data_IF_163811542232
#
_entry.id   IF_163811542232
#
_cell.length_a   1.000
_cell.length_b   1.000
_cell.length_c   1.000
_cell.angle_alpha   90.00
_cell.angle_beta   90.00
_cell.angle_gamma   90.00
#
_symmetry.space_group_name_H-M   'P 1'
#
loop_
_entity.id
_entity.type
_entity.pdbx_description
1 polymer ?
#
# COMPACT_ATOMS: atom_id res chain seq x y z
N UNK A 1 -7.75 3.70 1.43
CA UNK A 1 -7.63 3.42 0.08
C UNK A 1 -6.35 2.89 0.16
N UNK A 2 -5.26 2.58 1.01
CA UNK A 2 -3.82 2.07 0.27
C UNK A 2 -4.18 0.33 1.02
N UNK A 3 -4.77 -0.01 2.40
CA UNK A 3 -4.74 -1.04 2.86
C UNK A 3 -6.04 -1.72 1.94
N UNK A 4 -6.83 -1.44 1.18
CA UNK A 4 -7.67 -1.47 -0.17
C UNK A 4 -6.77 -2.30 -1.10
N UNK A 5 -5.99 -1.72 -1.52
CA UNK A 5 -4.99 -1.81 -2.76
C UNK A 5 -4.21 -2.95 -2.42
N UNK A 6 -3.68 -3.13 -0.97
CA UNK A 6 -2.49 -4.26 -0.68
C UNK A 6 -3.46 -5.64 -0.71
N UNK A 7 -4.57 -5.56 -0.24
CA UNK A 7 -5.50 -6.47 -0.34
C UNK A 7 -5.65 -7.28 -1.12
N UNK A 8 -6.54 -6.55 -2.87
CA UNK A 8 -6.56 -6.72 -3.44
C UNK A 8 -4.98 -7.49 -4.56
N UNK A 9 -3.88 -6.85 -4.06
CA UNK A 9 -3.03 -7.63 -4.82
C UNK A 9 -1.99 -8.54 -4.11
N UNK A 10 -2.52 -8.93 -2.65
CA UNK A 10 -1.91 -9.95 -2.33
C UNK A 10 -3.02 -11.16 -2.74
N UNK A 11 -4.31 -11.02 -2.46
CA UNK A 11 -5.61 -12.20 -2.95
C UNK A 11 -5.43 -12.49 -4.57
N UNK A 12 -5.07 -11.08 -4.94
CA UNK A 12 -4.41 -11.45 -6.83
C UNK A 12 -3.28 -12.87 -6.53
N UNK A 13 -2.72 -12.91 -5.37
CA UNK A 13 -1.86 -14.61 -6.03
C UNK A 13 -2.48 -15.64 -5.05
N UNK A 14 -3.48 -15.28 -4.86
CA UNK A 14 -4.58 -17.05 -4.35
C UNK A 14 -4.77 -17.38 -5.92
N UNK A 15 -4.95 -18.77 -5.75
CA UNK A 15 -6.23 -19.89 -6.84
C UNK A 15 -7.17 -18.74 -7.08
N UNK A 16 -7.58 -18.66 -8.69
CA UNK A 16 -9.24 -18.03 -9.02
C UNK A 16 -10.47 -18.11 -8.00
N UNK A 17 -10.78 -19.48 -7.77
CA UNK A 17 -11.68 -19.68 -6.87
C UNK A 17 -11.71 -19.37 -5.90
N UNK A 18 -10.42 -19.11 -4.97
CA UNK A 18 -10.46 -18.22 -3.75
C UNK A 18 -10.48 -16.58 -3.77
N UNK A 19 -10.09 -16.10 -4.89
CA UNK A 19 -9.62 -14.80 -4.76
C UNK A 19 -10.70 -13.84 -4.22
N UNK A 20 -12.08 -14.55 -5.05
CA UNK A 20 -13.22 -13.81 -4.22
C UNK A 20 -13.47 -13.38 -3.24
N UNK A 21 -13.65 -14.54 -2.68
CA UNK A 21 -13.72 -15.39 -1.26
C UNK A 21 -12.05 -14.20 -0.28
N UNK A 22 -11.41 -14.61 -0.47
CA UNK A 22 -9.89 -13.66 0.30
C UNK A 22 -10.08 -12.44 0.22
N UNK A 23 -10.46 -11.49 -0.77
CA UNK A 23 -10.99 -10.44 -0.66
C UNK A 23 -11.98 -10.14 0.53
N UNK A 24 -12.87 -10.96 0.45
CA UNK A 24 -14.14 -10.50 1.51
C UNK A 24 -13.75 -11.02 2.66
N UNK A 25 -12.99 -11.71 2.79
CA UNK A 25 -12.83 -12.46 4.47
C UNK A 25 -11.60 -11.66 4.92
N UNK A 26 -10.91 -11.57 3.95
CA UNK A 26 -9.60 -10.53 4.37
C UNK A 26 -10.16 -8.75 4.71
N UNK A 27 -10.94 -8.55 3.65
CA UNK A 27 -11.89 -6.71 4.53
C UNK A 27 -12.31 -7.06 5.48
N UNK A 28 -13.09 -8.28 5.58
CA UNK A 28 -14.10 -8.92 7.35
C UNK A 28 -12.87 -8.82 8.25
N UNK A 29 -11.95 -9.59 8.13
CA UNK A 29 -11.19 -9.71 9.50
C UNK A 29 -10.65 -8.07 9.34
N UNK A 30 -9.58 -7.41 8.76
CA UNK A 30 -9.29 -6.06 8.25
C UNK A 30 -10.41 -5.22 9.41
N UNK A 31 -11.74 -5.50 8.55
CA UNK A 31 -12.41 -4.21 9.62
C UNK A 31 -12.86 -5.27 10.97
N UNK A 32 -13.13 -6.34 11.21
CA UNK A 32 -12.97 -6.53 12.69
C UNK A 32 -12.22 -6.21 13.30
N UNK A 33 -11.09 -6.43 13.43
CA UNK A 33 -9.62 -5.66 13.65
C UNK A 33 -10.04 -4.30 14.01
N UNK A 34 -9.97 -3.43 13.31
CA UNK A 34 -9.89 -2.14 12.82
C UNK A 34 -10.94 -2.02 14.05
N UNK A 35 -12.23 -2.30 14.44
CA UNK A 35 -12.89 -1.43 15.00
C UNK A 35 -12.85 -2.31 16.70
N UNK A 36 -12.43 -3.46 16.72
CA UNK A 36 -11.51 -3.89 17.95
C UNK A 36 -10.84 -2.90 18.64
N UNK A 37 -9.64 -2.38 17.73
CA UNK A 37 -8.61 -1.47 17.87
C UNK A 37 -9.29 -0.40 18.45
N UNK A 38 -9.97 0.44 17.90
CA UNK A 38 -11.28 1.53 18.24
C UNK A 38 -12.07 1.21 19.54
N UNK A 39 -12.69 0.02 19.66
CA UNK A 39 -13.19 -0.51 21.15
C UNK A 39 -12.61 -0.70 22.11
N UNK A 40 -10.92 -1.04 21.99
CA UNK A 40 -10.58 -0.95 22.86
C UNK A 40 -9.87 0.75 23.34
N UNK A 41 -9.89 1.00 22.72
CA UNK A 41 -9.23 2.86 22.68
C UNK A 41 -10.68 3.19 23.49
N UNK A 42 -11.86 2.50 23.64
CA UNK A 42 -13.18 3.17 24.08
C UNK A 42 -13.34 3.03 25.51
N UNK A 43 -12.86 1.82 25.24
CA UNK A 43 -12.82 0.67 26.83
C UNK A 43 -11.92 0.94 27.79
N UNK A 44 -10.59 1.33 27.59
CA UNK A 44 -9.90 2.00 28.09
C UNK A 44 -9.93 3.33 28.68
N UNK A 45 -10.30 4.18 27.64
CA UNK A 45 -11.12 5.51 27.84
C UNK A 45 -11.87 5.60 28.99
N UNK A 46 -13.09 4.44 28.71
CA UNK A 46 -14.40 4.55 29.59
C UNK A 46 -13.80 3.79 30.99
N UNK A 47 -12.91 3.26 31.17
CA UNK A 47 -12.07 2.61 32.33
C UNK A 47 -12.04 4.10 33.56
N UNK A 48 -11.82 4.73 33.19
CA UNK A 48 -11.53 6.22 33.82
C UNK A 48 -11.95 6.82 34.77
N UNK A 49 -13.24 5.98 35.30
CA UNK A 49 -13.82 6.08 36.36
C UNK A 49 -12.73 5.02 37.42
N UNK A 50 -12.04 5.39 37.87
CA UNK A 50 -11.17 4.70 38.83
C UNK A 50 -11.87 3.94 39.64
N UNK A 51 -12.10 2.41 39.40
CA UNK A 51 -12.30 1.32 41.14
C UNK A 51 -11.01 0.31 40.59
N UNK A 52 -10.27 0.25 39.93
CA UNK A 52 -9.34 -0.23 40.41
C UNK A 52 -7.86 0.03 40.06
N UNK A 53 -6.75 -0.18 40.78
CA UNK A 53 -5.52 0.53 40.02
C UNK A 53 -4.66 -0.85 39.51
N UNK A 54 -5.24 -0.72 38.01
CA UNK A 54 -4.28 -1.73 37.34
C UNK A 54 -2.75 -1.57 37.03
N UNK A 55 -2.00 -2.46 37.71
CA UNK A 55 -0.47 -2.19 37.35
C UNK A 55 -0.36 -1.83 35.79
N UNK A 56 -0.82 -2.07 34.62
CA UNK A 56 -0.98 -1.91 33.01
C UNK A 56 -1.24 -0.13 33.31
N UNK A 57 -2.17 0.27 33.83
CA UNK A 57 -2.30 1.76 33.80
C UNK A 57 -0.98 2.66 34.63
N UNK A 58 -1.19 1.87 35.38
CA UNK A 58 0.72 3.05 35.78
C UNK A 58 2.09 2.84 35.36
N UNK A 59 2.03 1.89 34.33
CA UNK A 59 3.00 1.52 33.46
C UNK A 59 2.73 2.67 31.95
N UNK A 60 1.68 2.82 31.98
CA UNK A 60 0.94 4.01 31.10
C UNK A 60 0.81 5.34 30.94
N UNK A 61 0.52 5.22 32.55
CA UNK A 61 0.53 6.84 33.35
C UNK A 61 2.20 7.37 33.39
N UNK A 62 3.02 6.31 33.27
CA UNK A 62 4.06 6.90 33.87
C UNK A 62 4.79 7.11 32.00
N UNK A 63 4.40 6.69 31.01
CA UNK A 63 4.09 7.40 29.92
C UNK A 63 3.83 8.75 29.31
N UNK A 64 2.65 8.93 29.92
CA UNK A 64 1.68 9.76 30.14
C UNK A 64 2.48 11.03 30.86
N UNK A 65 2.67 11.12 32.26
CA UNK A 65 3.57 11.62 32.77
C UNK A 65 4.86 12.39 32.23
N UNK A 66 5.71 11.56 31.78
CA UNK A 66 6.43 11.94 30.88
C UNK A 66 6.34 12.78 29.77
N UNK A 67 5.37 12.68 29.17
CA UNK A 67 4.91 13.28 27.74
C UNK A 67 4.21 14.96 28.15
N UNK A 68 3.47 14.69 29.76
CA UNK A 68 2.69 15.92 30.03
C UNK A 68 4.20 16.84 30.99
N UNK A 69 5.55 17.53 30.29
CA UNK A 69 5.86 18.21 31.02
C UNK A 69 5.11 19.27 31.67
N UNK A 70 5.72 19.13 33.47
CA UNK A 70 4.76 19.52 34.06
C UNK A 70 5.04 21.31 33.94
N UNK A 71 3.83 22.09 33.52
CA UNK A 71 3.74 23.46 33.80
C UNK A 71 4.41 24.19 34.92
N UNK A 72 4.73 24.28 35.17
CA UNK A 72 5.01 25.82 36.00
C UNK A 72 6.13 25.60 37.53
N UNK A 73 7.29 26.51 37.27
CA UNK A 73 8.05 27.51 38.19
C UNK A 73 9.36 27.09 38.03
N UNK A 74 9.91 28.21 37.46
CA UNK A 74 11.63 29.24 37.96
C UNK A 74 12.78 28.62 37.95
N UNK A 75 13.81 29.44 36.88
CA UNK A 75 14.68 29.65 37.10
C UNK A 75 15.80 28.63 36.28
N UNK A 76 16.67 29.48 35.58
CA UNK A 76 17.88 29.75 35.58
C UNK A 76 19.22 28.48 35.33
N UNK A 77 19.88 28.28 34.35
CA UNK A 77 20.96 27.98 33.70
C UNK A 77 21.34 26.61 33.25
N UNK A 78 21.90 27.06 31.88
CA UNK A 78 22.99 26.60 30.59
C UNK A 78 23.52 25.07 31.65
N UNK A 79 23.46 24.30 30.66
CA UNK A 79 24.20 22.84 30.40
C UNK A 79 23.66 21.91 29.70
N UNK A 80 24.51 21.19 28.33
CA UNK A 80 24.01 20.93 28.25
C UNK A 80 23.84 19.09 28.58
N UNK A 81 21.72 18.67 28.63
CA UNK A 81 21.57 17.30 28.53
C UNK A 81 21.42 16.78 27.89
N UNK A 82 22.37 16.03 26.73
CA UNK A 82 21.69 14.77 26.09
C UNK A 82 20.87 13.76 26.63
N UNK A 83 19.30 13.96 26.67
CA UNK A 83 18.91 12.71 27.46
C UNK A 83 18.82 11.59 26.11
N UNK A 84 18.51 10.39 26.36
CA UNK A 84 18.50 9.30 25.34
C UNK A 84 17.13 9.79 25.07
N UNK A 85 16.94 9.86 23.95
CA UNK A 85 15.06 9.87 23.38
C UNK A 85 14.23 8.96 24.15
N UNK A 86 13.36 8.57 24.93
CA UNK A 86 12.52 7.72 25.66
C UNK A 86 12.19 7.28 24.60
N UNK A 87 12.19 6.08 23.93
CA UNK A 87 11.62 4.99 22.62
C UNK A 87 10.24 5.06 23.23
N UNK A 88 9.33 5.26 22.57
CA UNK A 88 7.92 5.18 22.89
C UNK A 88 7.95 3.57 22.17
N UNK A 89 6.40 2.32 23.31
CA UNK A 89 6.28 1.76 22.50
C UNK A 89 5.62 2.11 21.13
N UNK A 90 4.47 2.96 20.83
CA UNK A 90 4.09 3.60 19.54
C UNK A 90 5.35 3.46 18.56
N UNK A 91 6.42 4.52 18.99
CA UNK A 91 7.72 4.66 17.94
C UNK A 91 7.87 2.99 17.78
N UNK A 92 8.40 2.31 18.40
CA UNK A 92 8.72 1.29 18.29
C UNK A 92 7.86 -0.11 16.77
N UNK A 93 6.67 0.23 17.52
CA UNK A 93 5.76 0.02 16.43
C UNK A 93 5.41 0.57 14.86
N UNK A 94 6.05 1.74 14.79
CA UNK A 94 5.68 2.67 13.59
C UNK A 94 6.99 2.58 12.97
N UNK A 95 8.39 2.53 13.73
CA UNK A 95 9.62 2.39 13.02
C UNK A 95 9.49 0.79 12.96
N UNK A 96 8.85 -0.31 13.43
CA UNK A 96 8.84 -1.70 12.21
C UNK A 96 8.01 -1.53 11.51
N UNK A 97 6.67 -1.11 11.63
CA UNK A 97 6.18 -0.89 10.49
C UNK A 97 5.80 -0.91 9.31
N UNK A 98 6.55 0.72 9.29
CA UNK A 98 7.10 1.34 8.35
C UNK A 98 8.19 0.73 7.67
N UNK A 99 8.96 0.11 8.52
CA UNK A 99 10.53 -0.20 8.22
C UNK A 99 10.18 -1.96 7.20
N UNK A 100 9.05 -2.72 7.49
CA UNK A 100 8.21 -3.54 7.49
C UNK A 100 7.31 -3.44 5.73
N UNK A 101 6.70 -2.31 6.12
CA UNK A 101 5.78 -1.83 4.61
C UNK A 101 7.17 -1.23 3.73
N UNK A 102 8.05 -0.70 3.81
CA UNK A 102 8.72 -0.08 2.77
C UNK A 102 9.50 -1.47 2.15
N UNK A 103 10.25 -2.40 3.51
CA UNK A 103 10.75 -3.86 2.45
C UNK A 103 9.97 -4.43 1.80
N UNK A 104 8.79 -4.82 2.16
CA UNK A 104 7.53 -5.35 1.87
C UNK A 104 6.93 -4.83 0.16
N UNK A 105 6.75 -3.91 0.26
CA UNK A 105 6.47 -2.92 -1.01
C UNK A 105 7.74 -2.82 -2.23
N UNK A 106 8.92 -2.93 -1.52
CA UNK A 106 9.90 -2.48 -2.60
C UNK A 106 9.92 -4.10 -3.05
N UNK A 107 9.96 -4.93 -2.82
CA UNK A 107 9.91 -6.62 -3.14
C UNK A 107 9.12 -6.71 -3.78
N UNK A 108 7.64 -6.33 -3.89
CA UNK A 108 6.32 -6.49 -4.56
C UNK A 108 6.13 -5.94 -5.74
N UNK A 109 7.47 -4.17 -5.67
CA UNK A 109 7.96 -3.62 -7.11
C UNK A 109 8.71 -4.39 -8.02
N UNK A 110 9.89 -4.92 -7.16
CA UNK A 110 10.43 -5.42 -7.76
C UNK A 110 10.79 -6.95 -8.66
N UNK A 111 9.54 -8.08 -8.03
CA UNK A 111 8.79 -8.77 -8.78
C UNK A 111 8.21 -8.40 -9.89
N UNK A 112 7.25 -7.24 -9.62
CA UNK A 112 6.54 -6.66 -10.81
C UNK A 112 7.47 -6.02 -11.65
N UNK A 113 8.65 -6.17 -11.53
CA UNK A 113 9.22 -4.97 -13.32
C UNK A 113 10.48 -6.05 -13.58
N UNK A 114 10.92 -6.82 -13.01
CA UNK A 114 11.57 -8.24 -13.88
C UNK A 114 10.40 -8.56 -14.66
N UNK A 115 9.19 -8.94 -15.19
CA UNK A 115 8.78 -9.54 -15.54
C UNK A 115 9.01 -11.03 -15.47
N UNK A 116 8.04 -12.74 -15.15
CA UNK A 116 8.20 -13.79 -15.47
C UNK A 116 9.69 -14.36 -16.45
N UNK A 117 10.54 -13.63 -16.43
CA UNK A 117 11.86 -14.41 -16.94
C UNK A 117 12.22 -15.55 -16.39
N UNK A 118 12.16 -16.57 -16.74
CA UNK A 118 12.25 -17.85 -16.78
C UNK A 118 12.16 -18.74 -15.21
N UNK A 119 11.22 -18.75 -14.61
CA UNK A 119 10.43 -19.60 -13.70
C UNK A 119 10.62 -21.18 -14.24
N UNK A 120 11.73 -21.71 -13.87
CA UNK A 120 11.57 -23.26 -14.45
C UNK A 120 10.60 -23.92 -13.31
N UNK A 121 9.41 -24.79 -13.94
CA UNK A 121 8.28 -25.74 -13.31
C UNK A 121 8.58 -26.39 -11.99
N UNK A 122 9.91 -26.00 -11.29
CA UNK A 122 10.03 -26.91 -9.99
C UNK A 122 9.75 -26.11 -8.65
N UNK A 123 8.61 -26.60 -8.09
CA UNK A 123 7.87 -26.06 -6.65
C UNK A 123 7.82 -25.10 -6.54
N UNK A 124 7.00 -24.01 -7.54
CA UNK A 124 6.30 -22.53 -6.44
C UNK A 124 5.29 -23.29 -6.10
N UNK A 125 5.39 -23.27 -4.20
CA UNK A 125 4.34 -23.42 -3.74
C UNK A 125 3.12 -22.73 -3.95
N UNK A 126 2.33 -22.77 -3.92
CA UNK A 126 1.07 -22.04 -3.59
C UNK A 126 0.66 -21.19 -2.70
N UNK A 127 1.13 -20.08 -2.66
CA UNK A 127 0.22 -19.17 -1.49
C UNK A 127 -0.27 -19.43 -1.07
N UNK A 128 -0.57 -20.10 -0.01
CA UNK A 128 -1.40 -20.35 1.36
C UNK A 128 -2.62 -19.31 1.09
N UNK A 129 -3.95 -19.67 1.40
CA UNK A 129 -4.99 -18.64 1.87
C UNK A 129 -4.78 -17.99 3.25
N UNK A 130 -3.84 -18.86 4.39
CA UNK A 130 -3.69 -18.44 5.27
C UNK A 130 -2.78 -17.59 5.51
N UNK A 131 -1.69 -17.51 4.81
CA UNK A 131 -0.57 -16.91 4.76
C UNK A 131 -0.94 -15.21 4.20
N UNK A 132 -2.04 -15.38 3.22
CA UNK A 132 -2.82 -14.25 2.84
C UNK A 132 -3.45 -13.38 4.06
N UNK A 133 -4.35 -14.74 4.47
CA UNK A 133 -4.88 -13.44 5.55
C UNK A 133 -4.03 -13.06 6.80
N UNK A 134 -3.20 -13.60 7.48
CA UNK A 134 -2.16 -13.15 7.92
C UNK A 134 -1.53 -11.84 7.74
N UNK A 135 -0.87 -11.60 6.30
CA UNK A 135 0.00 -10.49 5.46
C UNK A 135 -1.10 -9.45 5.91
N UNK A 136 -2.62 -9.89 5.63
CA UNK A 136 -3.48 -8.78 5.35
C UNK A 136 -3.94 -8.11 6.54
N UNK A 137 -3.63 -8.91 7.72
CA UNK A 137 -3.79 -8.71 8.94
C UNK A 137 -2.94 -7.91 9.57
N UNK A 138 -1.22 -8.36 8.82
CA UNK A 138 -0.47 -7.47 9.52
C UNK A 138 -0.56 -6.11 9.09
N UNK A 139 -0.41 -5.78 7.76
CA UNK A 139 -0.78 -4.91 7.08
C UNK A 139 -2.04 -3.87 7.51
N UNK A 140 -3.12 -4.04 7.77
CA UNK A 140 -4.14 -3.73 8.21
C UNK A 140 -3.93 -3.30 9.96
N UNK A 141 -3.19 -4.07 10.35
CA UNK A 141 -2.60 -3.71 11.92
C UNK A 141 -1.85 -2.08 11.98
N UNK A 142 -0.69 -2.34 10.94
CA UNK A 142 0.15 -1.22 10.80
C UNK A 142 -0.68 0.41 10.05
N UNK A 143 -1.48 -0.01 9.60
CA UNK A 143 -2.02 0.77 8.45
C UNK A 143 -3.12 1.42 10.07
N UNK A 144 -3.91 0.77 10.53
CA UNK A 144 -4.73 0.98 11.22
C UNK A 144 -4.21 1.63 12.49
N UNK A 145 -2.90 1.82 13.36
CA UNK A 145 -1.90 2.10 14.09
C UNK A 145 -1.95 3.81 14.04
N UNK A 146 -1.39 4.03 12.77
CA UNK A 146 -1.25 5.33 12.00
C UNK A 146 -2.49 5.87 12.30
N UNK A 147 -3.41 5.41 11.60
CA UNK A 147 -4.74 5.89 11.23
C UNK A 147 -5.34 6.46 12.37
N UNK A 148 -5.54 5.98 13.15
CA UNK A 148 -6.15 6.17 14.80
C UNK A 148 -5.50 6.60 15.38
N UNK A 149 -4.02 6.57 15.49
CA UNK A 149 -3.13 7.42 16.14
C UNK A 149 -3.88 8.89 15.73
N UNK A 150 -3.34 8.66 14.62
CA UNK A 150 -3.58 10.98 14.01
C UNK A 150 -4.70 11.03 14.26
N UNK A 151 -5.96 10.13 14.44
CA UNK A 151 -7.88 10.60 14.61
C UNK A 151 -7.69 10.79 16.16
N UNK A 152 -7.19 10.09 17.21
CA UNK A 152 -7.79 10.20 18.32
C UNK A 152 -6.43 11.34 18.55
N UNK A 153 -5.35 12.08 18.23
CA UNK A 153 -5.31 13.35 18.01
C UNK A 153 -5.76 14.41 17.91
N UNK A 154 -6.83 14.45 16.61
CA UNK A 154 -7.17 15.31 16.19
C UNK A 154 -8.73 15.49 16.46
N UNK A 155 -9.54 14.88 16.99
CA UNK A 155 -10.79 14.62 17.55
C UNK A 155 -11.41 14.63 18.58
N UNK A 156 -11.83 15.62 19.71
CA UNK A 156 -12.14 15.60 20.46
C UNK A 156 -13.51 14.38 20.99
N UNK A 157 -13.87 14.30 19.84
CA UNK A 157 -14.95 13.21 20.50
C UNK A 157 -15.19 11.75 19.51
N UNK A 158 -14.54 10.60 20.60
CA UNK A 158 -14.90 9.34 20.37
C UNK A 158 -15.65 8.99 19.46
N UNK A 159 -16.65 8.93 19.16
CA UNK A 159 -18.44 8.88 18.46
C UNK A 159 -17.86 9.54 17.26
N UNK A 160 -17.31 10.59 17.15
CA UNK A 160 -17.41 10.84 15.87
C UNK A 160 -15.83 10.05 14.81
N UNK A 161 -15.58 9.53 15.50
CA UNK A 161 -13.93 9.08 15.10
C UNK A 161 -14.38 7.16 15.21
N UNK A 162 -15.36 6.96 15.72
CA UNK A 162 -15.79 5.81 15.09
C UNK A 162 -16.70 5.53 14.17
N UNK A 163 -17.67 6.73 14.23
CA UNK A 163 -18.14 6.68 13.24
C UNK A 163 -18.13 6.97 12.09
N UNK A 164 -17.06 7.83 11.45
CA UNK A 164 -16.26 8.25 10.56
C UNK A 164 -15.29 6.86 9.43
N UNK A 165 -14.50 6.19 11.08
CA UNK A 165 -14.20 5.10 10.76
C UNK A 165 -15.21 3.93 9.85
N UNK A 166 -16.59 3.49 10.57
CA UNK A 166 -16.91 2.71 10.24
C UNK A 166 -17.80 2.98 8.93
N UNK A 167 -18.41 4.06 8.32
CA UNK A 167 -18.82 5.13 7.30
C UNK A 167 -17.24 4.12 5.89
N UNK A 168 -16.27 4.97 6.53
CA UNK A 168 -15.50 4.81 5.33
C UNK A 168 -15.14 3.34 5.19
N UNK A 169 -15.12 2.31 6.21
CA UNK A 169 -15.30 0.76 5.89
C UNK A 169 -16.32 0.66 5.19
N UNK A 170 -17.19 0.55 5.42
CA UNK A 170 -18.95 0.56 4.50
C UNK A 170 -18.51 0.99 3.08
N UNK A 171 -18.30 1.98 2.79
CA UNK A 171 -17.99 2.58 1.46
C UNK A 171 -17.22 1.75 0.87
N UNK A 172 -15.70 1.52 1.10
CA UNK A 172 -14.81 0.64 0.88
C UNK A 172 -15.00 -0.59 0.83
N UNK A 173 -15.92 -1.66 1.58
CA UNK A 173 -16.83 -2.85 1.62
C UNK A 173 -17.49 -2.81 0.11
N UNK A 174 -18.86 -1.71 0.13
CA UNK A 174 -19.66 -1.91 -0.97
C UNK A 174 -18.54 -1.77 -2.03
N UNK A 175 -17.62 -0.76 -2.40
CA UNK A 175 -16.99 -0.66 -3.62
C UNK A 175 -15.32 -1.38 -3.49
N UNK A 176 -15.44 -2.92 -2.83
CA UNK A 176 -14.35 -3.81 -2.90
C UNK A 176 -14.26 -4.72 -4.09
N UNK A 177 -15.27 -4.67 -5.22
CA UNK A 177 -15.59 -5.68 -6.29
C UNK A 177 -15.17 -4.74 -7.07
N UNK A 178 -15.82 -3.63 -7.73
CA UNK A 178 -15.30 -2.99 -8.14
C UNK A 178 -13.86 -2.21 -8.52
N UNK A 179 -13.42 -1.52 -7.14
CA UNK A 179 -11.73 -1.71 -6.93
C UNK A 179 -10.83 -2.32 -7.33
N UNK A 180 -11.42 -3.33 -6.80
CA UNK A 180 -10.24 -4.52 -6.82
C UNK A 180 -10.09 -4.96 -8.36
N UNK A 181 -11.65 -4.79 -9.36
CA UNK A 181 -11.18 -5.67 -10.85
C UNK A 181 -10.53 -4.22 -11.27
N UNK A 182 -10.77 -3.24 -10.82
CA UNK A 182 -10.00 -1.60 -11.09
C UNK A 182 -8.19 -1.46 -11.15
N UNK A 183 -8.12 -2.42 -10.05
CA UNK A 183 -6.66 -2.24 -10.00
C UNK A 183 -6.06 -3.37 -10.52
N UNK A 184 -6.59 -4.69 -10.66
CA UNK A 184 -6.25 -6.03 -11.71
C UNK A 184 -6.14 -5.71 -13.05
N UNK A 185 -6.64 -4.72 -14.22
CA UNK A 185 -7.09 -4.55 -15.23
C UNK A 185 -6.08 -2.88 -15.53
N UNK A 186 -5.59 -2.65 -14.19
CA UNK A 186 -4.61 -1.35 -14.76
C UNK A 186 -3.28 -1.35 -13.86
N UNK A 187 -2.51 -1.91 -14.41
CA UNK A 187 -0.71 -2.21 -13.69
C UNK A 187 -0.35 -1.04 -13.61
N UNK A 188 -0.54 0.38 -13.84
CA UNK A 188 0.26 1.35 -13.49
C UNK A 188 -0.96 1.85 -12.33
N UNK A 189 -2.07 1.65 -11.88
CA UNK A 189 -2.70 2.05 -10.80
C UNK A 189 -1.68 1.14 -9.23
N UNK A 190 -1.85 -0.32 -9.93
CA UNK A 190 -1.16 -1.52 -8.94
C UNK A 190 0.32 -1.21 -8.64
N UNK A 191 1.08 -0.05 -9.25
CA UNK A 191 2.02 0.09 -9.32
C UNK A 191 1.93 1.53 -8.08
N UNK A 192 1.06 2.38 -8.21
CA UNK A 192 0.38 3.58 -7.52
C UNK A 192 0.40 2.81 -5.91
N UNK A 193 -0.62 2.23 -5.97
CA UNK A 193 -0.87 1.55 -4.85
C UNK A 193 0.24 0.92 -4.03
N UNK A 194 1.29 0.71 -4.36
CA UNK A 194 2.56 0.25 -3.91
C UNK A 194 3.70 1.53 -3.57
N UNK A 195 3.71 2.27 -4.23
CA UNK A 195 4.02 3.76 -4.07
C UNK A 195 3.50 4.31 -2.61
N UNK A 196 2.65 4.46 -2.77
CA UNK A 196 1.81 4.74 -1.46
C UNK A 196 1.77 4.08 -0.32
N UNK A 197 2.17 2.44 0.12
CA UNK A 197 2.64 2.09 0.80
C UNK A 197 4.02 2.29 1.27
N UNK A 198 4.97 2.68 0.01
CA UNK A 198 6.53 2.95 0.66
C UNK A 198 5.98 4.31 0.87
N UNK A 199 5.44 5.19 0.45
CA UNK A 199 4.93 7.10 1.17
C UNK A 199 5.08 6.54 2.16
N UNK A 200 3.46 6.00 2.88
CA UNK A 200 3.38 6.19 3.99
C UNK A 200 4.73 5.09 4.81
N UNK A 201 4.85 3.98 4.83
CA UNK A 201 6.08 3.11 5.45
C UNK A 201 7.12 4.41 5.36
N UNK A 202 7.78 5.20 4.61
CA UNK A 202 8.65 6.11 5.16
C UNK A 202 8.68 7.38 6.45
N UNK A 203 7.16 7.50 6.24
CA UNK A 203 6.35 8.56 6.84
C UNK A 203 5.86 8.07 8.43
N UNK A 204 6.01 6.62 8.35
CA UNK A 204 5.85 5.72 9.57
C UNK A 204 7.35 5.82 10.34
N UNK A 205 8.30 6.04 9.46
CA UNK A 205 9.79 5.27 10.59
C UNK A 205 9.90 6.63 10.10
N UNK A 206 9.65 7.90 10.25
CA UNK A 206 10.08 9.41 10.29
C UNK A 206 9.06 9.69 11.44
N UNK A 207 7.99 9.39 11.82
CA UNK A 207 7.08 9.39 12.91
C UNK A 207 7.28 8.85 14.12
N UNK A 208 8.13 7.48 13.87
CA UNK A 208 8.46 6.72 14.81
C UNK A 208 9.84 7.37 15.27
N UNK A 209 10.96 7.86 14.94
CA UNK A 209 12.14 8.83 14.39
C UNK A 209 11.69 10.09 15.33
N UNK A 210 10.34 10.36 15.82
CA UNK A 210 10.24 11.68 16.14
C UNK A 210 10.09 13.15 15.17
N UNK A 211 10.04 12.47 14.09
CA UNK A 211 10.24 13.29 12.73
C UNK A 211 8.76 13.81 12.53
N UNK A 212 8.19 14.74 12.63
CA UNK A 212 6.87 14.87 12.34
C UNK A 212 6.75 15.37 10.62
N UNK A 213 6.12 15.02 9.74
CA UNK A 213 6.11 14.92 8.87
C UNK A 213 4.62 15.60 8.48
N UNK A 214 4.40 17.13 7.90
CA UNK A 214 2.81 17.31 8.06
C UNK A 214 2.00 16.59 6.94
N UNK A 215 0.77 15.88 7.91
CA UNK A 215 0.14 15.06 7.12
C UNK A 215 -0.49 15.37 5.29
N UNK A 216 -0.98 16.96 5.80
CA UNK A 216 -1.46 17.25 4.68
C UNK A 216 -0.38 17.51 2.67
N UNK A 217 0.92 16.76 3.22
CA UNK A 217 1.84 16.88 2.33
C UNK A 217 1.12 15.50 1.76
N UNK A 218 1.77 14.47 2.69
CA UNK A 218 1.42 13.03 1.87
C UNK A 218 0.11 13.21 1.73
N UNK A 219 -1.13 13.57 2.17
CA UNK A 219 -2.35 13.73 1.66
C UNK A 219 -2.32 14.61 0.24
N UNK A 220 -1.80 15.39 0.13
CA UNK A 220 -1.56 16.29 -1.30
C UNK A 220 -0.74 15.49 -2.21
N UNK A 221 0.36 14.65 -2.18
CA UNK A 221 1.22 13.74 -2.76
C UNK A 221 0.17 12.72 -3.58
N UNK A 222 -0.57 12.00 -2.70
CA UNK A 222 -1.60 11.11 -3.11
C UNK A 222 -2.64 11.43 -3.72
N UNK A 223 -2.91 12.70 -3.25
CA UNK A 223 -4.15 13.29 -4.37
C UNK A 223 -3.27 13.71 -6.11
N UNK A 224 -2.62 14.26 -5.62
CA UNK A 224 -1.96 14.84 -7.31
C UNK A 224 -1.12 12.94 -7.71
N UNK A 225 -0.63 12.67 -7.48
CA UNK A 225 -0.49 11.01 -7.98
C UNK A 225 -1.80 10.49 -8.42
N UNK A 226 -2.53 10.65 -7.53
CA UNK A 226 -4.08 9.56 -8.23
C UNK A 226 -4.67 10.65 -9.48
N UNK A 227 -4.55 12.12 -9.59
CA UNK A 227 -4.83 12.87 -10.75
C UNK A 227 -4.09 12.55 -11.72
N UNK A 228 -2.84 12.76 -12.01
CA UNK A 228 -2.10 12.23 -12.60
C UNK A 228 -2.05 11.07 -13.31
N UNK A 229 -2.25 10.08 -12.54
CA UNK A 229 -2.65 8.61 -12.85
C UNK A 229 -3.96 8.87 -13.67
N UNK A 230 -5.03 8.81 -13.13
CA UNK A 230 -6.37 9.27 -14.15
C UNK A 230 -6.25 10.08 -15.16
N UNK A 231 -5.60 10.98 -15.69
CA UNK A 231 -5.36 11.72 -16.65
C UNK A 231 -4.48 11.07 -17.41
N UNK A 232 -3.25 9.93 -17.41
CA UNK A 232 -2.67 9.38 -17.69
C UNK A 232 -3.56 7.87 -18.63
N UNK A 233 -4.21 7.40 -17.81
CA UNK A 233 -5.58 6.54 -17.99
C UNK A 233 -6.44 7.21 -19.26
N UNK A 234 -6.94 8.46 -18.91
CA UNK A 234 -7.48 8.81 -20.28
C UNK A 234 -7.19 9.16 -21.33
N UNK A 235 -5.90 9.78 -21.02
CA UNK A 235 -5.17 10.20 -22.31
C UNK A 235 -4.72 9.14 -23.22
N UNK A 236 -4.36 7.81 -22.72
CA UNK A 236 -4.16 5.83 -22.96
C UNK A 236 -5.42 5.42 -24.68
N UNK A 237 -6.61 6.01 -23.68
CA UNK A 237 -7.72 5.53 -23.95
C UNK A 237 -7.79 6.53 -25.46
N UNK A 238 -7.51 7.55 -25.91
CA UNK A 238 -7.70 8.60 -26.85
C UNK A 238 -6.72 7.67 -27.87
N UNK A 239 -5.16 7.64 -27.72
CA UNK A 239 -4.52 7.05 -28.88
C UNK A 239 -5.03 5.64 -29.50
N UNK A 240 -6.03 4.66 -28.85
CA UNK A 240 -6.18 3.60 -29.53
C UNK A 240 -7.61 3.71 -29.97
N UNK A 241 -8.11 4.53 -30.15
CA UNK A 241 -9.26 4.99 -30.87
C UNK A 241 -9.08 5.99 -32.27
N UNK A 242 -7.90 6.16 -32.14
CA UNK A 242 -7.19 6.91 -33.36
C UNK A 242 -6.32 6.08 -34.10
N UNK A 243 -7.06 4.82 -35.25
CA UNK A 243 -6.35 4.24 -36.07
C UNK A 243 -5.40 4.76 -36.68
N UNK A 244 -4.22 5.26 -35.72
CA UNK A 244 -2.81 5.51 -36.62
C UNK A 244 -2.76 4.49 -37.03
N UNK A 245 -2.02 4.18 -38.61
CA UNK A 245 -1.61 2.80 -39.13
C UNK A 245 -0.66 2.72 -38.31
N UNK A 246 0.29 1.46 -38.73
CA UNK A 246 1.39 1.06 -38.02
C UNK A 246 2.20 2.18 -38.39
N UNK A 247 3.28 2.72 -37.56
CA UNK A 247 4.90 3.48 -38.00
C UNK A 247 5.59 2.61 -38.48
N UNK A 248 5.54 2.37 -39.94
CA UNK A 248 6.04 1.48 -40.73
C UNK A 248 7.90 2.46 -40.20
N UNK A 249 8.48 1.36 -39.92
CA UNK A 249 10.20 1.22 -39.53
C UNK A 249 10.64 1.39 -41.07
N UNK A 250 11.14 2.78 -41.29
CA UNK A 250 11.67 2.97 -42.59
C UNK A 250 12.73 1.44 -42.60
N UNK A 251 13.13 0.88 -42.92
CA UNK A 251 14.09 -0.06 -42.98
C UNK A 251 15.54 0.87 -43.37
N UNK A 252 16.76 0.64 -42.53
CA UNK A 252 17.93 1.16 -42.96
C UNK A 252 18.20 1.01 -44.22
N UNK A 253 18.59 2.44 -44.63
CA UNK A 253 19.29 2.38 -45.87
C UNK A 253 20.31 1.91 -46.36
N UNK A 254 19.80 0.74 -46.54
CA UNK A 254 20.15 -0.40 -47.60
C UNK A 254 20.37 0.38 -49.04
N UNK A 255 20.67 1.26 -49.56
CA UNK A 255 21.06 1.85 -50.49
C UNK A 255 21.56 3.20 -50.87
N UNK A 256 23.18 3.34 -50.38
CA UNK A 256 24.55 3.67 -51.04
C UNK A 256 25.40 3.06 -51.62
N UNK A 257 25.66 2.63 -52.95
CA UNK A 257 26.61 1.99 -52.91
C UNK A 257 26.31 0.72 -54.24
N UNK A 258 26.23 1.30 -55.47
CA UNK A 258 26.82 0.56 -56.63
C UNK A 258 26.37 -0.52 -56.81
N UNK A 259 26.48 -0.76 -58.32
CA UNK A 259 25.91 -1.74 -59.50
C UNK A 259 26.78 -3.19 -58.75
N UNK A 260 26.24 -4.06 -58.66
CA UNK A 260 26.52 -5.08 -58.53
C UNK A 260 26.62 -6.01 -57.32
N UNK A 261 25.81 -6.07 -56.56
CA UNK A 261 26.00 -6.91 -55.73
C UNK A 261 24.38 -7.74 -55.90
N UNK A 262 24.90 -9.48 -55.53
CA UNK A 262 24.03 -10.42 -55.72
C UNK A 262 23.03 -10.91 -54.78
N UNK A 263 21.98 -11.31 -54.67
CA UNK A 263 21.01 -11.71 -53.18
C UNK A 263 21.27 -12.72 -53.39
N UNK A 264 21.35 -13.70 -51.94
CA UNK A 264 21.74 -15.01 -51.77
C UNK A 264 20.39 -15.60 -51.84
N UNK A 265 19.99 -16.29 -53.00
CA UNK A 265 19.10 -17.22 -52.91
C UNK A 265 18.48 -18.19 -51.67
N UNK A 266 18.72 -17.48 -51.02
CA UNK A 266 18.55 -18.45 -49.55
C UNK A 266 17.53 -18.06 -49.10
N UNK A 267 16.87 -17.43 -49.10
CA UNK A 267 15.14 -16.58 -48.03
C UNK A 267 14.26 -17.06 -49.14
N UNK A 268 14.13 -18.11 -49.46
CA UNK A 268 12.61 -18.08 -50.10
C UNK A 268 11.77 -18.32 -48.93
N UNK A 269 10.65 -17.75 -49.03
CA UNK A 269 9.55 -17.81 -48.05
C UNK A 269 8.78 -18.63 -47.96
N UNK A 270 8.54 -19.43 -47.55
CA UNK A 270 7.60 -20.64 -46.89
C UNK A 270 6.27 -20.68 -47.53
N UNK A 271 5.84 -21.35 -48.63
CA UNK A 271 4.80 -21.32 -49.70
C UNK A 271 3.36 -22.09 -48.81
N UNK A 272 2.29 -20.88 -48.59
CA UNK A 272 1.76 -20.98 -47.61
C UNK A 272 0.53 -22.75 -48.20
N UNK A 273 0.36 -23.60 -47.46
CA UNK A 273 -0.31 -24.76 -47.80
C UNK A 273 -1.50 -24.39 -47.56
N UNK A 274 -2.75 -24.58 -48.87
CA UNK A 274 -3.91 -24.26 -48.36
C UNK A 274 -4.51 -26.13 -48.13
N UNK A 275 -5.20 -25.95 -46.70
CA UNK A 275 -5.77 -27.35 -47.04
C UNK A 275 -6.96 -27.13 -47.27
N UNK A 276 -7.57 -28.53 -48.21
CA UNK A 276 -8.56 -28.80 -48.99
C UNK A 276 -9.51 -29.00 -47.74
N UNK A 277 -10.94 -28.70 -47.67
CA UNK A 277 -12.16 -28.63 -47.32
C UNK A 277 -12.27 -30.18 -47.31
N UNK A 278 -13.13 -30.49 -46.33
CA UNK A 278 -13.81 -31.95 -45.82
C UNK A 278 -14.66 -31.87 -44.74
#
# INVERSE_FOLDING_TARGET
MPLFASISILTGKLPEDQQARGRTVGLGLAMGMRILLLLSLSWVMGLTDVLFELPFLEFMDGFGEAARGHGVGHGEAAGGDTSPAAFTGRDLILLFGGLFLVGKSTHEIHHKLEGDGHRSEENVKAVSFTSVLVQIAILDLVFSLDSVITAVGMADEIMVMILAVVIAVGVMMLSAGPISNFVHHHPTVKMLALAFLILIGVTLIAEGLNQHIPKGYIYSAMAFSLLVEFLNIRSKKKKKGEGAPPVELREPYAQAGEKGVPVPEAIARPVPVSRPNA
#
